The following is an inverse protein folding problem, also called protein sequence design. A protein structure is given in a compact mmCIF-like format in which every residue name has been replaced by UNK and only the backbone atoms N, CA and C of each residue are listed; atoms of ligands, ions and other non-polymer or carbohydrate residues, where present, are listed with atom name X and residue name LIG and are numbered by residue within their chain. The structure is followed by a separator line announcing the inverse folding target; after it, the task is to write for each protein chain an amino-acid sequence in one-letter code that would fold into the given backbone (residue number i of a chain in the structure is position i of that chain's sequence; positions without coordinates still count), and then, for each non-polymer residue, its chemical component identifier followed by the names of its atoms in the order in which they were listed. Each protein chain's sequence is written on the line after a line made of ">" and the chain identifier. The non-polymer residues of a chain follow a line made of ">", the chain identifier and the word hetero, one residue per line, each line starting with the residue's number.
data_IF_752096087231
#
_entry.id   IF_752096087231
#
_cell.length_a   1.000
_cell.length_b   1.000
_cell.length_c   1.000
_cell.angle_alpha   90.00
_cell.angle_beta   90.00
_cell.angle_gamma   90.00
#
_symmetry.space_group_name_H-M   'P 1'
#
loop_
_entity.id
_entity.type
_entity.pdbx_description
1 polymer ?
#
# COMPACT_ATOMS: atom_id res chain seq x y z
N UNK A 1 19.47 -19.63 -7.13
CA UNK A 1 18.25 -20.04 -7.99
C UNK A 1 17.52 -18.40 -7.62
N UNK A 2 17.70 -17.77 -8.87
CA UNK A 2 16.30 -16.80 -8.66
C UNK A 2 14.94 -16.87 -8.64
N UNK A 3 14.28 -16.79 -8.08
CA UNK A 3 12.59 -16.78 -8.25
C UNK A 3 12.28 -15.90 -9.57
N UNK A 4 11.37 -16.53 -10.75
CA UNK A 4 11.25 -15.46 -11.47
C UNK A 4 10.14 -14.62 -11.06
N UNK A 5 11.06 -12.89 -11.20
CA UNK A 5 9.80 -12.01 -11.02
C UNK A 5 8.70 -11.31 -11.86
N UNK A 6 8.04 -11.76 -11.05
CA UNK A 6 6.55 -11.66 -12.18
C UNK A 6 6.41 -10.17 -13.22
N UNK A 7 6.23 -10.30 -14.78
CA UNK A 7 5.65 -9.37 -15.44
C UNK A 7 4.13 -9.02 -14.18
N UNK A 8 3.50 -7.84 -14.18
CA UNK A 8 2.67 -7.33 -13.90
C UNK A 8 1.35 -7.85 -14.75
N UNK A 9 1.06 -9.35 -13.81
CA UNK A 9 0.37 -9.88 -14.56
C UNK A 9 -1.34 -9.55 -13.69
N UNK A 10 -1.83 -9.02 -14.46
CA UNK A 10 -3.49 -8.49 -14.15
C UNK A 10 -4.13 -9.97 -13.77
N UNK A 11 -4.36 -10.49 -12.41
CA UNK A 11 -5.43 -11.20 -11.82
C UNK A 11 -5.79 -11.69 -12.94
N UNK A 12 -6.11 -13.07 -13.66
CA UNK A 12 -6.76 -13.76 -14.35
C UNK A 12 -8.46 -13.93 -13.67
N UNK A 13 -9.83 -14.08 -14.23
CA UNK A 13 -10.77 -14.00 -13.51
C UNK A 13 -10.44 -15.41 -12.63
N UNK A 14 -9.98 -16.19 -12.85
CA UNK A 14 -9.68 -17.61 -12.35
C UNK A 14 -8.89 -17.44 -11.34
N UNK A 15 -7.77 -16.45 -11.27
CA UNK A 15 -6.65 -15.96 -10.16
C UNK A 15 -7.38 -15.71 -9.14
N UNK A 16 -8.79 -14.11 -9.61
CA UNK A 16 -9.57 -13.71 -8.54
C UNK A 16 -10.24 -14.45 -7.92
N UNK A 17 -11.03 -15.27 -8.67
CA UNK A 17 -11.89 -16.57 -7.80
C UNK A 17 -11.34 -17.17 -6.69
N UNK A 18 -9.84 -17.64 -6.97
CA UNK A 18 -9.57 -18.19 -6.28
C UNK A 18 -8.50 -17.63 -5.02
N UNK A 19 -8.56 -16.59 -5.18
CA UNK A 19 -8.28 -15.61 -4.33
C UNK A 19 -9.62 -15.51 -3.46
N UNK A 20 -10.49 -14.81 -4.01
CA UNK A 20 -11.85 -14.87 -2.98
C UNK A 20 -12.37 -16.03 -2.47
N UNK A 21 -12.04 -17.16 -3.09
CA UNK A 21 -12.85 -18.24 -2.64
C UNK A 21 -11.45 -19.16 -1.51
N UNK A 22 -10.22 -18.36 -1.67
CA UNK A 22 -9.60 -19.02 -0.67
C UNK A 22 -9.54 -18.14 0.73
N UNK A 23 -9.86 -16.54 0.75
CA UNK A 23 -10.51 -16.23 1.87
C UNK A 23 -11.68 -16.64 2.52
N UNK A 24 -12.60 -16.47 1.90
CA UNK A 24 -14.17 -16.83 2.36
C UNK A 24 -14.14 -18.35 2.84
N UNK A 25 -13.30 -19.13 2.58
CA UNK A 25 -12.93 -20.44 2.61
C UNK A 25 -12.42 -20.61 4.25
N UNK A 26 -11.45 -19.81 4.53
CA UNK A 26 -10.63 -19.59 5.62
C UNK A 26 -10.96 -18.76 6.78
N UNK A 27 -12.08 -18.24 6.56
CA UNK A 27 -12.95 -17.08 7.04
C UNK A 27 -13.10 -17.54 8.63
N UNK A 28 -13.31 -16.53 9.23
CA UNK A 28 -14.07 -17.39 10.70
C UNK A 28 -15.47 -16.21 10.18
N UNK A 29 -15.47 -15.77 9.43
CA UNK A 29 -17.37 -15.00 8.86
C UNK A 29 -18.51 -15.86 9.63
N UNK A 30 -19.04 -15.30 10.08
CA UNK A 30 -20.49 -15.78 10.76
C UNK A 30 -21.43 -16.55 9.61
N UNK A 31 -22.19 -17.42 9.55
CA UNK A 31 -22.81 -17.95 8.33
C UNK A 31 -23.47 -17.34 7.82
N UNK A 32 -24.48 -15.89 8.41
CA UNK A 32 -25.10 -14.49 8.05
C UNK A 32 -24.36 -13.85 6.70
N UNK A 33 -23.04 -13.32 7.16
CA UNK A 33 -22.48 -12.94 5.91
C UNK A 33 -21.52 -13.47 5.21
N UNK A 34 -21.18 -14.60 5.76
CA UNK A 34 -20.99 -15.79 4.29
C UNK A 34 -21.88 -15.73 3.03
N UNK A 35 -23.32 -16.18 3.24
CA UNK A 35 -24.31 -15.68 2.52
C UNK A 35 -24.09 -14.74 1.38
N UNK A 36 -24.06 -13.65 2.21
CA UNK A 36 -24.21 -12.21 1.37
C UNK A 36 -23.08 -12.11 0.29
N UNK A 37 -22.47 -13.15 -0.08
CA UNK A 37 -21.29 -13.17 -1.04
C UNK A 37 -21.93 -14.35 -2.36
N UNK A 38 -22.92 -14.88 -1.67
CA UNK A 38 -23.72 -15.40 -2.34
C UNK A 38 -24.97 -15.23 -3.28
N UNK A 39 -25.93 -14.26 -2.74
CA UNK A 39 -26.61 -13.79 -2.75
C UNK A 39 -26.52 -12.60 -4.27
N UNK A 40 -27.59 -13.36 -5.40
CA UNK A 40 -27.45 -12.36 -6.67
C UNK A 40 -26.04 -12.55 -7.34
N UNK A 41 -25.39 -13.47 -6.96
CA UNK A 41 -24.32 -13.66 -7.33
C UNK A 41 -23.13 -12.55 -7.28
N UNK A 42 -22.99 -12.49 -6.57
CA UNK A 42 -21.94 -10.94 -5.73
C UNK A 42 -20.54 -11.41 -5.29
N UNK A 43 -20.14 -12.81 -5.66
CA UNK A 43 -19.25 -12.96 -5.38
C UNK A 43 -18.58 -12.78 -7.15
N UNK A 44 -19.47 -12.85 -8.19
CA UNK A 44 -18.94 -12.71 -9.11
C UNK A 44 -18.91 -11.50 -9.80
N UNK A 45 -19.57 -10.35 -9.34
CA UNK A 45 -19.31 -9.15 -9.21
C UNK A 45 -18.27 -8.46 -8.99
N UNK A 46 -18.03 -9.24 -7.47
CA UNK A 46 -16.44 -8.84 -7.03
C UNK A 46 -15.40 -8.99 -7.78
N UNK A 47 -15.02 -10.37 -7.98
CA UNK A 47 -14.38 -11.11 -9.23
C UNK A 47 -14.18 -10.18 -10.41
N UNK A 48 -15.36 -9.69 -11.16
CA UNK A 48 -15.46 -8.85 -12.03
C UNK A 48 -15.23 -7.41 -11.99
N UNK A 49 -15.12 -6.97 -10.73
CA UNK A 49 -14.76 -5.35 -10.11
C UNK A 49 -13.13 -5.08 -10.70
N UNK A 50 -13.35 -3.75 -11.18
CA UNK A 50 -11.74 -3.13 -11.90
C UNK A 50 -10.87 -2.71 -10.79
N UNK A 51 -11.41 -2.05 -9.56
CA UNK A 51 -10.42 -2.07 -8.51
C UNK A 51 -10.32 -3.50 -7.69
N UNK A 52 -10.68 -4.48 -7.90
CA UNK A 52 -10.08 -6.23 -7.33
C UNK A 52 -8.86 -5.85 -7.00
N UNK A 53 -7.96 -6.20 -5.92
CA UNK A 53 -6.62 -6.55 -5.33
C UNK A 53 -6.78 -7.75 -3.94
N UNK A 54 -5.82 -8.83 -3.64
CA UNK A 54 -5.69 -9.29 -2.78
C UNK A 54 -6.00 -8.54 -1.50
N UNK A 55 -5.36 -7.56 -1.40
CA UNK A 55 -5.57 -7.26 0.33
C UNK A 55 -7.05 -6.37 0.52
N UNK A 56 -7.52 -6.06 -0.84
CA UNK A 56 -9.07 -5.61 -0.68
C UNK A 56 -10.20 -6.85 0.06
N UNK A 57 -9.39 -7.98 -0.59
CA UNK A 57 -10.40 -9.33 -0.38
C UNK A 57 -10.36 -9.31 0.89
N UNK A 58 -9.08 -9.46 1.19
CA UNK A 58 -8.82 -9.95 2.65
C UNK A 58 -9.22 -8.73 3.66
N UNK A 59 -9.41 -7.54 3.19
CA UNK A 59 -10.23 -6.54 4.11
C UNK A 59 -11.68 -7.23 4.08
N UNK A 60 -12.32 -6.91 3.24
CA UNK A 60 -13.43 -7.57 3.00
C UNK A 60 -14.29 -8.56 3.26
N UNK A 61 -13.43 -9.80 3.68
CA UNK A 61 -13.71 -11.15 3.92
C UNK A 61 -12.99 -11.12 5.72
N UNK A 62 -12.67 -10.67 6.47
CA UNK A 62 -11.95 -10.38 8.04
C UNK A 62 -12.86 -9.98 8.70
N UNK A 63 -13.04 -10.64 9.91
CA UNK A 63 -14.46 -10.70 10.81
C UNK A 63 -14.84 -9.13 11.21
N UNK A 64 -13.58 -8.80 11.67
CA UNK A 64 -13.40 -7.10 12.79
C UNK A 64 -13.81 -6.55 11.94
N UNK A 65 -13.56 -6.49 10.19
CA UNK A 65 -13.94 -5.05 9.55
C UNK A 65 -15.20 -5.11 9.35
N UNK A 66 -15.91 -6.49 9.18
CA UNK A 66 -17.69 -6.55 8.89
C UNK A 66 -18.48 -6.64 10.18
N UNK A 67 -17.71 -6.36 11.13
CA UNK A 67 -18.56 -6.18 12.74
C UNK A 67 -19.70 -5.04 12.79
N UNK A 68 -20.90 -5.55 12.80
CA UNK A 68 -21.73 -4.91 12.54
C UNK A 68 -22.80 -4.54 11.43
N UNK A 69 -22.02 -4.98 10.61
CA UNK A 69 -22.77 -5.26 9.16
C UNK A 69 -22.96 -6.87 9.11
N UNK A 70 -24.51 -6.48 8.15
CA UNK A 70 -25.23 -7.46 8.16
C UNK A 70 -26.33 -7.81 6.58
N UNK A 71 -26.89 -8.94 6.15
CA UNK A 71 -27.66 -8.44 4.69
C UNK A 71 -27.28 -7.54 3.60
N UNK A 72 -28.07 -6.58 3.52
CA UNK A 72 -27.87 -5.59 2.80
C UNK A 72 -27.24 -4.50 3.32
N UNK A 73 -26.58 -4.30 3.75
CA UNK A 73 -26.35 -2.82 4.60
C UNK A 73 -24.28 -3.79 4.51
N UNK A 74 -24.10 -5.08 4.42
CA UNK A 74 -23.21 -5.26 4.21
C UNK A 74 -22.75 -5.49 2.86
N UNK A 75 -23.70 -6.05 1.76
CA UNK A 75 -23.50 -5.50 0.55
C UNK A 75 -23.24 -4.21 0.02
N UNK A 76 -23.90 -3.30 0.70
CA UNK A 76 -23.79 -1.69 0.40
C UNK A 76 -21.79 -1.80 0.80
N UNK A 77 -21.68 -2.42 2.09
CA UNK A 77 -20.27 -1.85 2.66
C UNK A 77 -19.25 -2.44 1.80
N UNK A 78 -19.73 -3.57 0.84
CA UNK A 78 -18.45 -4.37 0.45
C UNK A 78 -18.35 -3.39 -0.79
N UNK A 79 -19.33 -3.17 -1.67
CA UNK A 79 -18.99 -2.51 -2.58
C UNK A 79 -18.68 -1.02 -2.62
N UNK A 80 -18.84 -0.77 -1.52
CA UNK A 80 -18.34 1.13 -1.13
C UNK A 80 -16.84 1.23 -1.09
N UNK A 81 -16.08 -0.14 -0.36
CA UNK A 81 -14.94 -0.89 -0.32
C UNK A 81 -14.19 -0.86 -1.78
N UNK A 82 -15.33 -1.65 -2.51
CA UNK A 82 -14.61 -1.87 -4.21
C UNK A 82 -14.58 -0.70 -4.51
N UNK A 83 -15.17 0.35 -4.56
CA UNK A 83 -15.71 2.20 -5.29
C UNK A 83 -14.50 2.77 -4.71
N UNK A 84 -13.96 2.88 -3.42
CA UNK A 84 -12.74 3.32 -2.96
C UNK A 84 -11.84 2.86 -2.18
N UNK A 85 -10.94 2.35 -2.82
CA UNK A 85 -10.25 1.32 -2.44
C UNK A 85 -8.95 2.21 -1.28
N UNK A 86 -8.81 3.28 -1.65
CA UNK A 86 -7.91 4.27 -0.89
C UNK A 86 -8.32 4.24 0.53
N UNK A 87 -9.77 4.04 0.75
CA UNK A 87 -10.22 4.07 1.99
C UNK A 87 -9.45 2.65 3.06
N UNK A 88 -9.24 1.67 2.26
CA UNK A 88 -8.63 0.23 3.15
C UNK A 88 -6.82 0.90 3.07
N UNK A 89 -6.36 1.89 2.87
CA UNK A 89 -4.78 2.38 3.01
C UNK A 89 -5.01 2.91 4.31
N UNK A 90 -5.52 3.73 4.66
CA UNK A 90 -5.70 4.47 6.06
C UNK A 90 -5.72 3.31 7.26
N UNK A 91 -6.29 2.64 6.96
CA UNK A 91 -6.36 1.12 8.02
C UNK A 91 -5.15 0.23 8.20
N UNK A 92 -4.90 0.12 6.45
CA UNK A 92 -3.47 -0.95 6.81
C UNK A 92 -2.32 -0.23 7.55
N UNK A 93 -2.37 1.66 6.71
CA UNK A 93 -0.99 1.96 7.40
C UNK A 93 -1.16 2.32 8.68
N UNK A 94 -2.05 2.80 8.93
CA UNK A 94 -2.13 2.93 10.97
C UNK A 94 -1.64 1.80 11.40
N UNK A 95 -3.08 0.97 11.25
CA UNK A 95 -3.06 -0.28 12.52
C UNK A 95 -1.78 -1.67 11.96
N UNK A 96 -1.62 -1.48 10.86
CA UNK A 96 -1.27 -2.85 10.84
C UNK A 96 0.25 -2.73 9.93
N UNK A 97 0.98 -1.69 9.35
CA UNK A 97 2.22 -1.17 8.97
C UNK A 97 2.89 -0.78 10.15
N UNK A 98 4.12 -1.37 10.71
CA UNK A 98 6.05 -1.20 11.22
C UNK A 98 5.87 0.06 10.92
N UNK A 99 6.63 1.27 11.79
CA UNK A 99 7.44 2.41 11.90
C UNK A 99 8.04 2.39 10.26
N UNK A 100 8.73 0.76 10.20
CA UNK A 100 9.91 0.82 9.06
C UNK A 100 9.28 0.89 7.72
N UNK A 101 8.04 0.17 7.80
CA UNK A 101 7.39 -0.13 6.83
C UNK A 101 6.34 1.02 5.78
N UNK A 102 6.19 2.19 6.88
CA UNK A 102 5.65 3.77 6.56
C UNK A 102 7.09 4.41 5.69
N UNK A 103 8.02 3.91 6.37
CA UNK A 103 9.47 5.13 5.92
C UNK A 103 9.51 4.36 4.63
N UNK A 104 9.42 3.37 4.15
CA UNK A 104 10.07 2.73 2.80
C UNK A 104 8.87 2.91 1.92
N UNK A 105 7.35 3.09 2.45
CA UNK A 105 6.58 3.83 1.63
C UNK A 105 6.71 5.00 0.86
N UNK A 106 6.65 5.61 1.93
CA UNK A 106 6.79 7.69 1.93
C UNK A 106 8.01 7.97 1.18
N UNK A 107 9.20 6.77 1.57
CA UNK A 107 10.18 6.98 0.73
C UNK A 107 9.98 6.94 -0.96
N UNK A 108 9.58 5.87 -1.30
CA UNK A 108 8.98 5.52 -2.19
C UNK A 108 8.00 6.34 -3.23
N UNK A 109 6.92 7.00 -2.28
CA UNK A 109 6.15 7.86 -2.81
C UNK A 109 6.53 9.23 -3.02
N UNK A 110 8.25 9.52 -2.29
CA UNK A 110 8.46 10.67 -2.73
C UNK A 110 9.48 10.76 -4.08
N UNK A 111 9.43 9.73 -4.32
CA UNK A 111 9.89 9.59 -5.92
C UNK A 111 8.88 9.55 -7.19
N UNK A 112 7.61 9.33 -6.88
CA UNK A 112 6.18 9.20 -7.75
C UNK A 112 5.93 7.92 -7.88
N UNK A 113 6.28 7.18 -6.82
CA UNK A 113 5.94 5.83 -6.52
C UNK A 113 5.54 4.57 -7.75
N UNK A 114 6.64 4.99 -8.51
CA UNK A 114 7.18 3.98 -9.54
C UNK A 114 8.02 3.84 -10.30
N UNK A 115 8.35 2.80 -10.80
CA UNK A 115 9.56 2.32 -11.68
C UNK A 115 10.75 2.63 -10.95
N UNK A 116 11.11 2.75 -9.46
CA UNK A 116 12.16 3.13 -8.78
C UNK A 116 13.43 2.63 -9.10
N UNK A 117 14.85 2.40 -9.46
CA UNK A 117 15.71 1.16 -9.30
C UNK A 117 15.90 0.52 -7.60
N UNK A 118 15.94 -0.76 -7.72
CA UNK A 118 16.16 -1.11 -6.36
C UNK A 118 17.21 -0.66 -5.10
N UNK A 119 18.55 -0.44 -6.14
CA UNK A 119 19.29 0.47 -5.47
C UNK A 119 19.33 1.81 -5.11
N UNK A 120 18.70 3.03 -6.27
CA UNK A 120 18.36 4.09 -5.80
C UNK A 120 17.08 4.24 -4.74
N UNK A 121 16.67 3.33 -4.16
CA UNK A 121 15.62 3.30 -3.28
C UNK A 121 16.06 2.95 -2.32
N UNK A 122 17.00 1.66 -1.75
CA UNK A 122 17.67 1.03 -1.01
C UNK A 122 18.57 2.54 0.06
N UNK A 123 19.31 3.03 -0.86
CA UNK A 123 19.73 4.24 -0.80
C UNK A 123 19.31 4.98 0.23
N UNK A 124 17.91 5.87 -0.64
CA UNK A 124 16.98 6.89 -0.04
C UNK A 124 16.15 6.56 1.36
N UNK A 125 16.03 5.11 1.09
CA UNK A 125 15.58 4.18 2.25
C UNK A 125 16.63 4.77 3.58
N UNK A 126 17.61 4.09 3.72
CA UNK A 126 18.96 4.23 4.46
C UNK A 126 19.03 5.60 5.11
N UNK A 127 19.09 6.67 4.32
CA UNK A 127 18.98 8.12 4.75
C UNK A 127 17.65 8.51 5.47
N UNK A 128 16.47 7.75 5.20
CA UNK A 128 15.43 7.83 5.47
C UNK A 128 15.48 7.48 6.71
N UNK A 129 15.84 6.40 7.23
CA UNK A 129 15.94 5.47 8.28
C UNK A 129 17.27 6.18 9.12
N UNK A 130 18.42 6.77 8.79
CA UNK A 130 19.39 6.92 9.57
C UNK A 130 19.11 8.47 10.29
N UNK A 131 18.01 9.26 9.38
CA UNK A 131 17.15 10.46 10.07
C UNK A 131 16.67 9.94 11.25
N UNK A 132 15.49 8.86 10.80
CA UNK A 132 14.71 9.07 12.00
C UNK A 132 15.47 7.86 13.28
N UNK A 133 16.84 7.51 13.14
CA UNK A 133 17.52 6.90 14.54
C UNK A 133 18.21 8.28 14.75
N UNK A 134 18.80 9.03 14.28
CA UNK A 134 19.01 10.49 14.97
C UNK A 134 18.58 11.37 15.47
N UNK A 135 16.89 11.59 14.95
CA UNK A 135 15.91 12.46 15.49
C UNK A 135 14.87 12.13 16.20
N UNK A 136 14.31 10.62 16.08
CA UNK A 136 13.05 10.69 16.27
C UNK A 136 12.80 9.17 17.11
N UNK A 137 14.37 9.20 17.84
CA UNK A 137 14.38 7.58 18.68
C UNK A 137 14.24 6.29 17.92
N UNK A 138 14.19 6.33 16.62
CA UNK A 138 14.35 5.12 15.96
C UNK A 138 15.86 4.18 16.68
N UNK A 139 15.33 2.80 16.50
CA UNK A 139 16.79 2.14 16.55
C UNK A 139 16.89 1.07 15.37
N UNK A 140 18.40 1.02 14.44
CA UNK A 140 18.23 0.18 13.69
C UNK A 140 18.17 -1.24 13.93
N UNK A 141 17.99 -2.10 13.65
CA UNK A 141 17.48 -3.63 13.39
C UNK A 141 19.22 -4.07 12.32
N UNK A 142 18.65 -5.35 11.70
CA UNK A 142 19.90 -5.98 10.60
C UNK A 142 19.04 -6.19 9.42
N UNK A 143 19.71 -5.60 8.31
CA UNK A 143 19.26 -5.70 6.90
C UNK A 143 17.71 -4.83 6.84
N UNK A 144 17.12 -3.88 7.55
CA UNK A 144 15.92 -3.35 7.73
C UNK A 144 15.34 -2.80 6.12
N UNK A 145 16.61 -2.47 5.37
CA UNK A 145 15.42 -2.45 3.94
C UNK A 145 15.28 -3.74 3.34
N UNK A 146 16.13 -5.12 3.16
CA UNK A 146 15.29 -6.06 2.67
C UNK A 146 14.35 -6.97 3.88
N UNK A 147 14.14 -6.68 5.05
CA UNK A 147 13.21 -7.44 5.59
C UNK A 147 12.23 -6.33 5.48
N UNK A 148 11.90 -5.05 5.25
CA UNK A 148 10.90 -4.41 5.47
C UNK A 148 10.21 -4.34 3.71
N UNK A 149 10.92 -4.09 2.94
CA UNK A 149 10.53 -4.70 0.96
C UNK A 149 10.20 -5.97 1.44
N UNK A 150 10.27 -6.86 1.69
CA UNK A 150 10.11 -8.42 1.92
C UNK A 150 8.61 -8.54 2.73
N UNK A 151 8.16 -7.31 3.60
CA UNK A 151 6.60 -7.57 4.37
C UNK A 151 6.05 -6.88 3.37
N UNK A 152 6.25 -6.09 2.34
CA UNK A 152 5.34 -4.77 1.75
C UNK A 152 5.18 -5.33 -0.17
N UNK A 153 6.21 -6.15 0.06
CA UNK A 153 6.03 -6.68 -1.53
C UNK A 153 4.76 -7.68 -1.67
N UNK A 154 4.20 -7.54 -2.63
CA UNK A 154 2.55 -8.43 -3.20
C UNK A 154 1.78 -7.49 -2.51
N UNK A 155 1.99 -6.97 -1.64
CA UNK A 155 0.55 -6.24 -0.65
C UNK A 155 0.28 -4.93 -1.07
N UNK A 156 1.76 -3.73 -0.93
CA UNK A 156 1.55 -2.49 -1.40
C UNK A 156 2.80 -2.21 -2.24
N UNK A 157 3.76 -2.82 -1.94
CA UNK A 157 4.67 -2.73 -3.91
C UNK A 157 4.82 -4.13 -4.43
N UNK A 158 5.37 -3.62 -5.64
CA UNK A 158 5.40 -4.78 -6.31
C UNK A 158 6.72 -4.75 -7.65
N UNK A 159 7.39 -5.51 -7.82
CA UNK A 159 8.76 -5.56 -7.94
C UNK A 159 8.62 -6.51 -9.86
N UNK A 160 9.23 -5.23 -10.44
CA UNK A 160 9.46 -6.04 -12.32
C UNK A 160 10.67 -5.85 -12.29
N UNK A 161 11.79 -7.11 -12.98
CA UNK A 161 12.67 -7.00 -14.03
C UNK A 161 13.10 -6.19 -14.84
N UNK A 162 13.57 -5.09 -14.83
CA UNK A 162 14.60 -4.47 -16.13
C UNK A 162 15.85 -4.59 -16.53
N UNK A 163 15.97 -3.91 -17.68
CA UNK A 163 17.39 -4.00 -18.37
C UNK A 163 18.44 -3.86 -17.41
N UNK A 164 18.51 -3.35 -16.13
CA UNK A 164 19.56 -2.53 -15.20
C UNK A 164 19.54 -3.47 -13.63
N UNK A 165 18.42 -4.57 -13.91
CA UNK A 165 17.86 -4.66 -12.73
C UNK A 165 16.42 -4.85 -12.11
N UNK A 166 16.30 -4.78 -10.63
CA UNK A 166 14.61 -4.71 -10.08
C UNK A 166 14.26 -3.04 -10.40
N UNK A 167 13.09 -2.77 -10.34
CA UNK A 167 12.54 -1.77 -10.28
C UNK A 167 11.43 -1.95 -9.11
N UNK A 168 11.09 -1.17 -8.51
CA UNK A 168 9.78 -0.94 -7.66
C UNK A 168 9.09 0.25 -7.61
N UNK A 169 7.27 -0.51 -7.65
CA UNK A 169 6.39 0.97 -7.92
C UNK A 169 4.96 0.29 -7.01
N UNK A 170 4.68 0.75 -6.36
CA UNK A 170 3.30 0.51 -5.59
C UNK A 170 2.53 -0.54 -6.47
N UNK A 171 1.18 -1.67 -5.73
CA UNK A 171 0.91 -2.63 -6.19
C UNK A 171 -0.27 -2.08 -7.18
N UNK A 172 -0.67 -0.73 -7.15
CA UNK A 172 -1.65 0.43 -7.51
C UNK A 172 -1.87 1.20 -7.48
N UNK A 173 -2.33 2.08 -8.13
CA UNK A 173 -2.20 3.85 -7.84
C UNK A 173 -3.15 4.33 -6.12
N UNK A 174 -4.31 3.69 -6.51
CA UNK A 174 -5.03 4.13 -5.31
C UNK A 174 -4.46 4.21 -3.78
N UNK A 175 -2.93 3.79 -3.40
CA UNK A 175 -2.07 3.41 -2.77
C UNK A 175 -1.61 5.22 -2.72
N UNK A 176 -0.85 5.86 -3.96
CA UNK A 176 -0.59 6.70 -4.19
C UNK A 176 -1.72 7.90 -3.62
N UNK A 177 -2.85 7.68 -4.10
CA UNK A 177 -4.16 8.63 -3.80
C UNK A 177 -4.24 9.10 -1.94
N UNK A 178 -4.23 7.51 -1.56
CA UNK A 178 -3.74 7.65 -0.02
C UNK A 178 -2.66 8.26 0.53
N UNK A 179 -1.73 8.36 -0.14
CA UNK A 179 -0.34 8.86 0.06
C UNK A 179 -0.55 10.49 0.41
N UNK A 180 -1.03 10.75 -0.71
CA UNK A 180 -1.16 12.09 -0.95
C UNK A 180 -2.42 12.91 0.26
N UNK A 181 -3.41 12.23 0.44
CA UNK A 181 -4.22 12.63 1.51
C UNK A 181 -3.40 12.66 3.00
N UNK A 182 -2.54 11.47 3.06
CA UNK A 182 -1.90 11.47 4.38
C UNK A 182 -0.87 12.54 4.51
N UNK A 183 -0.17 12.62 3.60
CA UNK A 183 0.73 13.86 3.76
C UNK A 183 0.58 15.16 4.05
N UNK A 184 -0.64 15.59 3.19
CA UNK A 184 -1.13 16.73 3.28
C UNK A 184 -1.84 16.77 4.47
N UNK A 185 -2.64 15.99 5.49
CA UNK A 185 -2.55 16.01 6.59
C UNK A 185 -1.44 15.55 8.13
N UNK A 186 -0.18 15.60 7.22
CA UNK A 186 1.24 15.52 7.99
C UNK A 186 2.01 16.43 7.77
N UNK A 187 2.24 17.42 7.97
CA UNK A 187 3.59 18.46 7.49
C UNK A 187 4.68 18.12 8.44
N UNK A 188 4.63 17.42 9.55
CA UNK A 188 5.85 16.63 10.58
C UNK A 188 6.52 15.80 9.18
N UNK A 189 5.17 14.93 8.96
CA UNK A 189 6.01 13.89 7.90
C UNK A 189 6.46 14.75 6.59
N UNK A 190 6.25 15.15 5.93
CA UNK A 190 6.72 15.83 4.80
C UNK A 190 7.68 16.81 5.37
N UNK A 191 8.00 17.24 6.30
CA UNK A 191 9.95 17.95 6.64
C UNK A 191 10.49 16.37 6.85
N UNK A 192 10.22 15.97 7.40
CA UNK A 192 11.04 14.33 8.00
C UNK A 192 11.39 13.47 6.16
N UNK A 193 10.41 13.68 5.34
CA UNK A 193 10.88 13.01 4.21
C UNK A 193 12.10 14.11 3.72
N UNK A 194 11.71 15.75 3.28
CA UNK A 194 12.31 16.38 2.83
C UNK A 194 13.88 16.41 3.39
N UNK A 195 13.47 16.62 4.66
CA UNK A 195 15.68 16.19 5.33
C UNK A 195 15.77 15.33 5.02
N UNK A 196 15.90 14.09 4.60
CA UNK A 196 16.31 12.74 4.36
C UNK A 196 16.22 12.96 2.89
N UNK A 197 15.47 13.61 1.99
CA UNK A 197 16.08 13.16 0.75
C UNK A 197 17.40 12.95 0.27
N UNK A 198 18.09 12.03 -0.53
CA UNK A 198 18.82 11.91 -1.04
C UNK A 198 19.43 12.46 -2.56
N UNK A 199 17.83 12.19 -3.14
CA UNK A 199 18.11 12.64 -4.40
C UNK A 199 17.07 13.39 -4.87
N UNK A 200 17.12 14.43 -6.33
CA UNK A 200 16.34 15.95 -6.29
C UNK A 200 14.89 15.04 -6.85
N UNK A 201 14.65 14.35 -7.74
CA UNK A 201 13.44 13.67 -7.73
C UNK A 201 12.25 13.29 -6.37
N UNK A 202 13.06 13.11 -5.15
CA UNK A 202 12.35 13.05 -4.29
C UNK A 202 11.01 14.17 -3.85
N UNK A 203 11.86 15.68 -3.88
CA UNK A 203 11.34 16.54 -3.94
C UNK A 203 10.39 17.01 -4.70
N UNK A 204 10.06 16.62 -5.64
CA UNK A 204 9.35 16.76 -6.57
C UNK A 204 7.45 16.03 -6.04
N UNK A 205 7.50 15.09 -5.72
CA UNK A 205 6.50 14.33 -5.18
C UNK A 205 6.01 14.74 -3.50
N UNK A 206 6.88 15.61 -2.75
CA UNK A 206 6.22 16.21 -1.60
C UNK A 206 5.50 17.43 -1.21
N UNK A 207 6.06 18.25 -2.29
CA UNK A 207 5.82 19.50 -2.72
C UNK A 207 4.02 19.37 -3.94
N UNK A 208 3.57 18.41 -3.85
CA UNK A 208 2.33 18.41 -4.73
C UNK A 208 1.00 18.73 -3.77
N UNK A 209 1.05 20.39 -3.92
CA UNK A 209 0.19 20.68 -3.20
C UNK A 209 0.44 21.97 -2.71
N UNK A 210 0.83 23.36 -3.13
CA UNK A 210 1.49 24.37 -3.09
C UNK A 210 2.99 25.00 -3.23
N UNK A 211 3.45 25.63 -4.19
CA UNK A 211 4.66 26.03 -4.77
C UNK A 211 5.19 27.36 -3.26
N UNK A 212 3.85 27.77 -3.12
CA UNK A 212 4.26 28.36 -2.04
C UNK A 212 5.16 28.01 -0.46
N UNK A 213 4.94 26.58 -0.40
CA UNK A 213 5.42 26.31 0.84
C UNK A 213 7.09 25.95 0.43
N UNK A 214 7.79 25.67 -0.18
CA UNK A 214 8.87 26.50 -0.88
C UNK A 214 9.24 27.28 -0.26
N UNK A 215 8.89 28.53 -0.23
CA UNK A 215 9.48 29.61 -0.27
C UNK A 215 9.20 30.18 1.79
N UNK A 216 8.79 28.94 2.63
CA UNK A 216 8.92 28.68 4.04
C UNK A 216 9.18 27.63 4.68
N UNK A 217 9.88 26.93 4.04
CA UNK A 217 10.89 26.36 4.60
C UNK A 217 12.06 26.59 4.62
N UNK A 218 12.65 27.35 3.62
CA UNK A 218 13.82 27.91 3.42
C UNK A 218 14.41 29.13 4.34
N UNK A 219 13.61 29.58 5.17
CA UNK A 219 13.09 30.89 6.09
C UNK A 219 13.34 30.00 7.41
#
# INVERSE_FOLDING_TARGET
>A
MQSPITKYKAYSKFDKARILYNHLYHSDLPNEQLKVFFVERNYMKIIEHDNYFPRLIEFITTSVNLEGYTGKRLVEFIFSKLDHPDQIWESVFEKQLRDTDRFLLTTLFSFGGSRIPSKVLENAFENRFRYEILHNGHKAGTNDFKTTLKRLLDGLITGHADSEGTVYSFINPSVNDFLINYLNESPSEQKRILYSATYFEQLYSVCYGDVDHLITIWR
#
